data_IF_990464230541
#
_entry.id   IF_990464230541
#
_cell.length_a   1.000
_cell.length_b   1.000
_cell.length_c   1.000
_cell.angle_alpha   90.00
_cell.angle_beta   90.00
_cell.angle_gamma   90.00
#
_symmetry.space_group_name_H-M   'P 1'
#
loop_
_entity.id
_entity.type
_entity.pdbx_description
1 polymer ?
#
# COMPACT_ATOMS: atom_id res chain seq x y z
N UNK A 1 10.14 -0.40 -1.64
CA UNK A 1 9.67 -0.66 -0.22
C UNK A 1 8.28 -0.66 -0.22
N UNK A 2 7.99 -2.06 0.80
CA UNK A 2 6.48 -1.85 1.09
C UNK A 2 5.67 -2.59 -0.15
N UNK A 3 5.75 -3.08 -1.26
CA UNK A 3 5.60 -3.81 -1.93
C UNK A 3 5.54 -5.44 -1.98
N UNK A 4 4.59 -6.10 -2.30
CA UNK A 4 4.99 -7.56 -1.79
C UNK A 4 5.90 -7.79 -3.33
N UNK A 5 6.81 -8.62 -2.74
CA UNK A 5 8.21 -8.97 -3.39
C UNK A 5 7.68 -9.69 -5.30
N UNK A 6 6.56 -10.55 -5.29
CA UNK A 6 5.91 -10.88 -6.30
C UNK A 6 5.80 -10.07 -7.29
N UNK A 7 5.27 -8.79 -7.15
CA UNK A 7 5.17 -7.50 -7.80
C UNK A 7 6.63 -6.75 -8.18
N UNK A 8 7.00 -6.88 -7.17
CA UNK A 8 8.92 -6.09 -7.34
C UNK A 8 9.73 -7.29 -8.22
N UNK A 9 9.49 -8.93 -8.52
CA UNK A 9 10.04 -9.11 -9.03
C UNK A 9 9.44 -9.36 -10.51
N UNK A 10 8.15 -9.39 -10.88
CA UNK A 10 7.77 -8.50 -12.16
C UNK A 10 8.10 -7.21 -12.69
N UNK A 11 8.19 -6.41 -11.67
CA UNK A 11 9.14 -4.90 -12.14
C UNK A 11 10.41 -5.07 -12.41
N UNK A 12 11.08 -5.64 -11.76
CA UNK A 12 12.45 -6.09 -12.40
C UNK A 12 12.68 -6.77 -13.78
N UNK A 13 11.55 -7.98 -13.75
CA UNK A 13 11.89 -9.28 -14.95
C UNK A 13 11.29 -9.06 -16.30
N UNK A 14 9.86 -8.44 -15.70
CA UNK A 14 8.54 -8.13 -17.05
C UNK A 14 8.12 -6.69 -16.44
N UNK A 15 8.50 -5.87 -16.69
CA UNK A 15 7.97 -5.01 -16.57
C UNK A 15 6.97 -3.99 -17.77
N UNK A 16 7.28 -4.89 -19.13
CA UNK A 16 5.97 -4.58 -20.18
C UNK A 16 4.84 -5.34 -19.74
N UNK A 17 4.47 -6.34 -18.97
CA UNK A 17 3.90 -6.82 -18.74
C UNK A 17 2.68 -6.08 -17.83
N UNK A 18 3.25 -4.72 -17.09
CA UNK A 18 2.36 -3.62 -16.63
C UNK A 18 1.00 -3.51 -17.41
N UNK A 19 -0.10 -3.33 -16.60
CA UNK A 19 -1.01 -3.12 -16.68
C UNK A 19 -0.94 -1.26 -16.47
N UNK A 20 -1.98 -0.33 -17.18
CA UNK A 20 -2.07 1.43 -16.91
C UNK A 20 -2.86 1.12 -15.57
N UNK A 21 -2.39 2.28 -14.86
CA UNK A 21 -2.86 2.28 -13.85
C UNK A 21 -4.70 2.74 -14.05
N UNK A 22 -5.37 2.46 -13.20
CA UNK A 22 -6.70 3.06 -13.86
C UNK A 22 -7.10 4.58 -13.59
N UNK A 23 -7.23 5.60 -14.14
CA UNK A 23 -7.64 7.07 -13.90
C UNK A 23 -8.25 7.62 -12.78
N UNK A 24 -8.90 6.72 -12.21
CA UNK A 24 -9.11 7.01 -10.69
C UNK A 24 -8.15 6.12 -10.06
N UNK A 25 -7.92 5.17 -9.78
CA UNK A 25 -6.16 5.81 -9.45
C UNK A 25 -5.00 6.61 -9.36
N UNK A 26 -4.77 6.72 -10.46
CA UNK A 26 -3.91 8.15 -10.96
C UNK A 26 -4.18 9.50 -10.41
N UNK A 27 -5.60 9.97 -10.42
CA UNK A 27 -6.46 10.94 -9.32
C UNK A 27 -5.89 10.78 -8.24
N UNK A 28 -6.54 9.59 -7.52
CA UNK A 28 -6.20 9.37 -6.01
C UNK A 28 -4.94 9.43 -5.76
N UNK A 29 -3.69 9.70 -6.60
CA UNK A 29 -2.44 9.69 -5.81
C UNK A 29 -2.40 11.01 -6.29
N UNK A 30 -2.48 11.72 -7.03
CA UNK A 30 -2.24 13.49 -7.11
C UNK A 30 -3.38 14.30 -5.95
N UNK A 31 -4.29 13.49 -5.83
CA UNK A 31 -4.98 13.87 -4.58
C UNK A 31 -4.19 13.70 -3.61
N UNK A 32 -3.66 12.91 -3.37
CA UNK A 32 -2.33 12.46 -2.28
C UNK A 32 -1.22 14.44 -1.94
N UNK A 33 -0.80 14.23 -3.09
CA UNK A 33 0.28 14.97 -3.19
C UNK A 33 -0.54 16.70 -2.87
N UNK A 34 -1.26 16.72 -3.27
CA UNK A 34 -2.18 17.64 -3.26
C UNK A 34 -2.62 18.26 -1.65
N UNK A 35 -2.92 16.93 -0.72
CA UNK A 35 -3.08 17.26 0.17
C UNK A 35 -1.61 17.56 1.50
N UNK A 36 -0.92 16.52 0.62
CA UNK A 36 0.33 16.81 1.05
C UNK A 36 1.21 18.32 1.30
N UNK A 37 0.61 18.88 -0.02
CA UNK A 37 1.39 20.49 -0.11
C UNK A 37 0.49 21.17 0.40
N UNK A 38 -0.92 20.94 0.63
CA UNK A 38 -1.39 21.64 1.39
C UNK A 38 -1.49 21.39 2.89
N UNK A 39 -1.22 20.72 3.78
CA UNK A 39 -0.96 20.07 4.96
C UNK A 39 0.54 20.59 5.18
N UNK A 40 1.41 20.55 4.60
CA UNK A 40 2.67 21.72 4.43
C UNK A 40 2.45 23.68 4.51
N UNK A 41 1.64 23.67 4.38
CA UNK A 41 1.15 25.24 3.80
C UNK A 41 0.49 25.68 4.91
N UNK A 42 -0.38 24.54 5.48
CA UNK A 42 -0.96 24.53 7.37
C UNK A 42 0.10 24.65 7.78
N UNK A 43 1.18 23.65 8.48
CA UNK A 43 1.52 23.46 8.95
C UNK A 43 2.54 24.99 9.00
N UNK A 44 3.07 25.42 7.96
CA UNK A 44 3.99 27.16 7.85
C UNK A 44 3.24 28.15 8.25
N UNK A 45 1.77 27.85 8.13
CA UNK A 45 0.66 29.15 8.91
C UNK A 45 0.83 28.97 10.17
N UNK A 46 1.01 28.07 10.60
CA UNK A 46 0.65 27.98 12.05
C UNK A 46 2.29 27.97 12.58
N UNK A 47 2.71 28.34 12.22
CA UNK A 47 4.48 28.96 12.51
C UNK A 47 5.45 27.20 12.73
N UNK A 48 4.77 25.98 12.50
CA UNK A 48 5.44 25.19 12.57
C UNK A 48 7.03 25.03 11.76
N UNK A 49 7.69 24.73 12.73
CA UNK A 49 9.31 24.58 12.22
C UNK A 49 8.94 23.22 11.82
N UNK A 50 10.23 22.86 10.65
CA UNK A 50 10.00 21.44 9.59
C UNK A 50 10.87 21.57 8.52
N UNK A 51 11.65 20.30 8.75
CA UNK A 51 12.45 20.22 7.20
C UNK A 51 11.60 19.76 6.21
N UNK A 52 11.83 20.19 4.65
CA UNK A 52 10.74 19.65 3.75
C UNK A 52 11.69 18.43 3.63
N UNK A 53 10.10 17.84 2.09
CA UNK A 53 11.05 16.70 1.51
C UNK A 53 12.37 16.61 0.72
N UNK A 54 13.03 15.52 1.61
CA UNK A 54 14.30 15.12 1.01
C UNK A 54 14.42 13.53 0.63
N UNK A 55 15.23 13.65 -0.23
CA UNK A 55 15.71 12.16 -0.47
C UNK A 55 16.71 11.72 0.33
N UNK A 56 16.76 10.07 0.69
CA UNK A 56 17.18 9.80 1.41
C UNK A 56 17.80 8.10 1.18
N UNK A 57 18.83 7.62 1.16
CA UNK A 57 19.23 6.55 0.94
C UNK A 57 19.92 5.47 1.65
N UNK A 58 18.77 4.74 2.09
CA UNK A 58 19.33 3.31 3.50
C UNK A 58 20.46 2.29 2.66
N UNK A 59 21.30 2.53 3.50
CA UNK A 59 22.48 1.70 3.23
C UNK A 59 22.21 0.05 3.56
N UNK A 60 22.23 -0.30 3.38
CA UNK A 60 21.84 -2.17 3.59
C UNK A 60 23.28 -2.93 3.69
N UNK A 61 24.49 -2.48 3.78
CA UNK A 61 25.75 -3.08 3.24
C UNK A 61 25.99 -3.05 1.55
N UNK A 62 25.62 -4.40 1.18
CA UNK A 62 25.90 -4.47 -0.27
C UNK A 62 24.72 -3.68 -1.40
N UNK A 63 23.74 -3.42 -0.61
CA UNK A 63 22.64 -2.45 -1.26
C UNK A 63 22.35 -1.44 -0.60
N UNK A 64 21.33 -0.95 -1.04
CA UNK A 64 20.85 0.38 -0.78
C UNK A 64 19.53 0.62 -1.27
N UNK A 65 18.55 1.28 -0.68
CA UNK A 65 17.16 1.66 -1.23
C UNK A 65 16.89 2.84 -0.69
N UNK A 66 16.59 3.89 -1.93
CA UNK A 66 16.47 5.14 -2.10
C UNK A 66 15.23 5.39 -1.76
N UNK A 67 14.37 6.49 -1.44
CA UNK A 67 13.30 7.07 -0.92
C UNK A 67 13.37 8.74 -0.77
N UNK A 68 12.34 9.35 -0.41
CA UNK A 68 11.95 10.62 0.12
C UNK A 68 10.86 10.40 1.06
N UNK A 69 10.97 11.00 1.72
CA UNK A 69 10.12 11.36 3.36
C UNK A 69 9.50 12.56 2.91
N UNK A 70 8.44 12.86 3.68
CA UNK A 70 7.62 13.86 3.53
C UNK A 70 7.94 14.94 4.40
N UNK A 71 8.31 14.64 5.61
CA UNK A 71 8.83 16.13 6.58
C UNK A 71 9.10 15.18 7.60
N UNK A 72 10.25 15.89 8.23
CA UNK A 72 10.73 16.05 9.59
C UNK A 72 10.49 17.20 10.58
N UNK A 73 9.92 17.21 11.88
CA UNK A 73 9.17 17.72 12.71
C UNK A 73 10.03 16.93 13.99
N UNK A 74 10.31 17.79 14.80
CA UNK A 74 11.28 18.10 16.35
C UNK A 74 12.59 16.67 16.13
N UNK A 75 12.96 16.43 14.79
CA UNK A 75 14.18 15.15 15.15
C UNK A 75 13.28 13.89 14.48
N UNK A 76 12.20 14.04 14.18
CA UNK A 76 11.71 13.04 13.99
C UNK A 76 10.51 12.38 12.22
N UNK A 77 11.14 11.65 11.50
CA UNK A 77 10.38 11.97 10.14
C UNK A 77 9.06 11.43 10.33
N UNK A 78 8.13 12.11 9.86
CA UNK A 78 6.45 11.98 9.77
C UNK A 78 6.08 11.79 7.98
N UNK A 79 5.48 11.20 7.97
CA UNK A 79 4.38 10.60 6.89
C UNK A 79 3.53 11.00 6.56
N UNK A 80 3.12 12.10 5.78
CA UNK A 80 1.37 12.74 5.24
C UNK A 80 0.90 11.49 4.68
N UNK A 81 -0.84 11.26 4.46
CA UNK A 81 -0.88 10.16 4.48
C UNK A 81 -2.49 11.19 4.21
N UNK A 82 -3.31 10.94 2.46
CA UNK A 82 -4.49 11.03 2.32
C UNK A 82 -5.73 10.18 2.65
N UNK A 83 -6.66 9.81 2.89
CA UNK A 83 -7.09 8.59 3.31
C UNK A 83 -8.81 8.91 3.23
N UNK A 84 -9.45 7.60 2.83
CA UNK A 84 -11.29 8.07 2.65
C UNK A 84 -11.36 7.90 4.10
N UNK A 85 -12.75 8.22 4.73
CA UNK A 85 -13.37 8.23 5.98
C UNK A 85 -12.97 6.71 6.34
N UNK A 86 -12.95 5.58 5.62
CA UNK A 86 -13.19 4.59 5.95
C UNK A 86 -11.82 4.66 6.38
N UNK A 87 -10.94 4.32 5.82
CA UNK A 87 -9.15 4.27 6.07
C UNK A 87 -9.10 5.19 7.58
N UNK A 88 -9.15 6.41 7.37
CA UNK A 88 -8.94 7.70 8.61
C UNK A 88 -9.73 6.93 9.48
N UNK A 89 -10.67 6.51 9.97
CA UNK A 89 -11.65 5.70 11.17
C UNK A 89 -11.05 4.42 11.52
N UNK A 90 -10.72 3.14 10.58
CA UNK A 90 -10.46 2.45 11.03
C UNK A 90 -8.65 1.47 10.64
N UNK A 91 -8.34 1.86 9.37
CA UNK A 91 -6.91 1.53 9.68
C UNK A 91 -6.12 2.94 10.04
N UNK A 92 -6.07 3.64 10.04
CA UNK A 92 -5.38 4.66 10.92
C UNK A 92 -5.65 5.35 12.24
N UNK A 93 -6.97 4.07 13.33
CA UNK A 93 -7.32 4.28 14.35
C UNK A 93 -6.18 4.38 15.47
N UNK A 94 -5.07 3.62 14.86
CA UNK A 94 -4.19 3.27 16.04
C UNK A 94 -2.63 2.68 15.18
N UNK A 95 -1.82 3.07 15.59
CA UNK A 95 -0.53 2.32 15.23
C UNK A 95 -0.70 0.89 14.97
N UNK A 96 -1.28 -0.14 15.98
CA UNK A 96 -1.73 -1.41 15.96
C UNK A 96 -2.67 -1.61 14.76
N UNK A 97 -3.78 -1.01 14.36
CA UNK A 97 -4.96 -0.99 13.21
C UNK A 97 -3.68 -0.77 12.05
N UNK A 98 -3.05 0.19 12.36
CA UNK A 98 -2.16 0.03 10.60
C UNK A 98 -1.18 -0.93 10.59
N UNK A 99 -0.35 -1.50 11.43
CA UNK A 99 0.30 -2.65 11.34
C UNK A 99 -0.30 -4.22 10.87
N UNK A 100 -1.38 -4.05 11.95
CA UNK A 100 -1.94 -5.02 11.38
C UNK A 100 -2.76 -5.50 10.00
N UNK A 101 -2.83 -4.59 9.34
CA UNK A 101 -3.10 -4.52 8.16
C UNK A 101 -2.19 -3.73 6.90
N UNK A 102 -1.08 -3.85 6.91
CA UNK A 102 -0.32 -2.81 6.30
C UNK A 102 -0.04 -3.00 5.03
N UNK A 103 -0.61 -3.41 3.98
CA UNK A 103 -0.66 -3.86 2.72
C UNK A 103 0.32 -3.16 1.50
N UNK A 104 0.48 -1.73 2.12
CA UNK A 104 1.00 -0.67 1.23
C UNK A 104 2.16 -0.90 1.84
N UNK A 105 3.00 -1.39 3.19
CA UNK A 105 3.90 -1.24 3.58
C UNK A 105 4.48 0.50 4.34
N UNK A 106 3.41 1.15 4.80
CA UNK A 106 4.21 2.55 5.11
C UNK A 106 4.87 2.29 7.03
N UNK A 107 4.68 0.99 7.37
CA UNK A 107 5.67 1.18 9.01
C UNK A 107 6.90 0.87 8.16
N UNK A 108 7.32 -0.18 7.24
CA UNK A 108 8.51 -0.41 6.64
C UNK A 108 9.11 0.81 6.14
N UNK A 109 8.05 1.88 5.33
CA UNK A 109 8.58 2.97 4.64
C UNK A 109 9.12 3.87 5.85
N UNK A 110 8.38 4.10 6.69
CA UNK A 110 8.64 5.05 7.56
C UNK A 110 10.13 4.55 8.19
N UNK A 111 10.26 3.47 8.71
CA UNK A 111 11.09 2.92 9.32
C UNK A 111 12.59 3.48 8.86
N UNK A 112 12.30 2.66 7.41
CA UNK A 112 13.26 3.10 6.24
C UNK A 112 13.69 4.46 5.82
N UNK A 113 12.84 5.40 6.20
CA UNK A 113 13.72 6.61 6.05
C UNK A 113 14.01 7.38 7.27
N UNK A 114 13.25 7.08 8.59
CA UNK A 114 13.67 7.36 9.96
C UNK A 114 15.70 7.17 10.05
N UNK A 115 15.68 5.55 9.47
CA UNK A 115 17.27 5.32 9.52
C UNK A 115 17.84 6.00 8.42
N UNK A 116 17.26 5.76 7.42
CA UNK A 116 18.22 6.59 6.35
C UNK A 116 18.86 7.83 6.88
N UNK A 117 17.67 8.57 7.43
CA UNK A 117 18.12 10.09 7.90
C UNK A 117 18.83 10.25 8.86
N UNK A 118 19.19 9.41 9.45
CA UNK A 118 19.34 9.51 11.04
C UNK A 118 18.51 9.68 11.91
N UNK A 119 17.15 10.02 11.83
CA UNK A 119 16.43 10.72 12.70
C UNK A 119 15.40 9.38 13.24
N UNK A 120 14.65 9.93 14.15
CA UNK A 120 13.74 9.12 14.91
C UNK A 120 12.24 8.91 13.67
N UNK A 121 11.33 7.39 13.90
CA UNK A 121 10.48 7.81 13.34
C UNK A 121 9.18 8.21 14.48
N UNK A 122 8.62 9.20 13.91
CA UNK A 122 7.49 9.94 14.57
C UNK A 122 6.41 9.32 14.32
N UNK A 123 5.74 9.60 12.76
CA UNK A 123 4.25 8.93 13.10
C UNK A 123 3.40 9.45 11.59
N UNK A 124 2.21 9.30 11.50
CA UNK A 124 1.90 9.81 10.52
C UNK A 124 0.55 10.82 10.53
N UNK A 125 0.47 11.71 9.65
CA UNK A 125 0.16 12.62 9.37
C UNK A 125 -1.44 12.52 8.84
N UNK A 126 -2.76 12.14 8.88
CA UNK A 126 -3.65 11.61 8.34
C UNK A 126 -4.29 12.58 8.14
N UNK A 127 -5.04 12.77 7.05
CA UNK A 127 -6.00 13.88 6.59
C UNK A 127 -7.17 13.35 5.60
N UNK A 128 -8.46 13.49 6.25
CA UNK A 128 -9.65 13.08 5.75
C UNK A 128 -9.51 13.86 4.29
N UNK A 129 -9.99 13.04 3.29
CA UNK A 129 -9.93 13.68 2.11
C UNK A 129 -11.19 14.37 1.92
N UNK A 130 -12.35 13.42 2.81
CA UNK A 130 -13.91 13.72 2.71
C UNK A 130 -13.91 14.65 3.32
N UNK A 131 -13.66 15.00 4.41
CA UNK A 131 -13.94 16.64 5.76
C UNK A 131 -13.27 17.33 5.77
N UNK A 132 -11.85 17.10 5.14
CA UNK A 132 -10.57 17.94 5.61
C UNK A 132 -9.95 17.41 7.41
N UNK A 133 -10.65 17.00 8.12
CA UNK A 133 -10.43 16.38 9.20
C UNK A 133 -8.79 15.45 9.19
N UNK A 134 -7.94 15.90 10.04
CA UNK A 134 -6.49 15.37 10.19
C UNK A 134 -6.36 14.72 11.42
N UNK A 135 -5.36 13.98 11.67
CA UNK A 135 -5.05 13.41 13.24
C UNK A 135 -3.45 12.81 13.23
N UNK A 136 -2.72 12.83 14.15
CA UNK A 136 -1.83 12.46 14.29
C UNK A 136 -1.93 10.94 14.73
N UNK A 137 -0.75 10.05 14.27
CA UNK A 137 -0.67 8.14 14.51
C UNK A 137 0.35 8.17 14.98
N UNK A 138 0.99 8.35 16.19
CA UNK A 138 2.45 7.66 16.47
C UNK A 138 2.86 6.48 16.22
N UNK A 139 4.38 6.17 15.75
CA UNK A 139 4.36 5.05 15.58
C UNK A 139 4.82 4.22 16.53
N UNK A 140 4.33 4.76 17.86
CA UNK A 140 4.51 3.80 19.13
C UNK A 140 5.36 2.69 19.52
N UNK A 141 4.88 1.92 18.80
CA UNK A 141 5.17 0.37 18.56
C UNK A 141 6.08 -0.36 17.55
N UNK A 142 6.49 0.81 17.18
CA UNK A 142 7.79 0.69 15.41
C UNK A 142 8.72 0.02 15.97
N UNK A 143 9.00 -1.33 15.43
CA UNK A 143 10.53 -1.85 15.72
C UNK A 143 11.52 -1.30 14.51
N UNK A 144 11.94 -0.53 14.50
CA UNK A 144 12.90 0.28 13.44
C UNK A 144 13.87 -1.01 12.43
N UNK A 145 14.25 -1.42 13.98
CA UNK A 145 15.43 -2.56 13.50
C UNK A 145 14.40 -4.06 12.57
N UNK A 146 13.45 -4.34 13.05
CA UNK A 146 13.06 -5.15 12.47
C UNK A 146 12.36 -5.44 11.06
N UNK A 147 11.93 -3.69 10.71
CA UNK A 147 11.21 -3.43 9.94
C UNK A 147 12.38 -3.30 8.62
N UNK A 148 13.61 -2.71 8.89
CA UNK A 148 14.79 -2.51 8.38
C UNK A 148 14.75 -3.54 7.50
N UNK A 149 15.26 -4.98 8.46
CA UNK A 149 15.26 -6.30 8.25
C UNK A 149 14.42 -7.00 7.26
N UNK A 150 13.52 -6.80 7.41
CA UNK A 150 12.52 -6.94 6.12
C UNK A 150 12.65 -5.81 4.89
N UNK A 151 13.00 -5.08 4.92
CA UNK A 151 13.22 -4.40 3.79
C UNK A 151 14.57 -5.20 3.34
N UNK A 152 15.76 -5.73 3.98
CA UNK A 152 16.84 -6.35 3.42
C UNK A 152 16.62 -7.63 2.96
N UNK A 153 15.86 -8.16 3.35
CA UNK A 153 15.28 -9.81 3.26
C UNK A 153 14.47 -9.15 1.87
N UNK A 154 13.50 -8.23 1.64
CA UNK A 154 12.64 -8.31 0.30
C UNK A 154 13.74 -7.74 -0.65
N UNK A 155 14.90 -6.96 -0.44
CA UNK A 155 15.51 -6.68 -1.65
C UNK A 155 16.71 -7.88 -2.02
N UNK A 156 16.73 -8.82 -1.38
CA UNK A 156 17.48 -10.19 -1.17
C UNK A 156 16.83 -10.83 -1.77
N UNK A 157 15.42 -10.99 -1.68
CA UNK A 157 14.47 -12.10 -2.22
C UNK A 157 14.23 -11.52 -3.89
N UNK A 158 14.14 -10.35 -4.29
CA UNK A 158 14.18 -9.65 -5.38
C UNK A 158 15.68 -10.35 -6.64
N UNK A 159 16.45 -10.15 -5.56
CA UNK A 159 18.03 -10.04 -6.03
C UNK A 159 18.16 -11.49 -6.64
N UNK A 160 17.89 -12.59 -5.24
CA UNK A 160 17.66 -13.59 -5.79
C UNK A 160 17.36 -14.54 -7.33
N UNK A 161 16.03 -13.30 -7.62
CA UNK A 161 15.47 -13.86 -8.89
C UNK A 161 14.16 -14.71 -8.67
N UNK A 162 14.30 -14.96 -7.52
CA UNK A 162 12.85 -15.92 -7.02
C UNK A 162 11.71 -15.63 -7.27
N UNK A 163 10.77 -16.21 -7.85
CA UNK A 163 9.42 -15.79 -8.16
C UNK A 163 8.51 -16.60 -6.68
N UNK A 164 7.68 -15.80 -6.02
CA UNK A 164 6.76 -16.50 -5.03
C UNK A 164 5.76 -15.73 -4.87
N UNK A 165 3.96 -15.96 -5.10
CA UNK A 165 3.58 -15.44 -4.96
C UNK A 165 3.11 -14.79 -3.18
N UNK A 166 3.10 -13.38 -2.81
CA UNK A 166 2.83 -13.11 -1.70
C UNK A 166 1.55 -13.67 -1.42
N UNK A 167 0.57 -13.73 -2.29
CA UNK A 167 -1.18 -13.97 -1.80
C UNK A 167 -1.60 -14.78 -2.73
N UNK A 168 -1.93 -16.05 -2.24
CA UNK A 168 -3.07 -16.53 -2.81
C UNK A 168 -4.41 -16.16 -2.57
N UNK A 169 -5.12 -16.89 -3.92
CA UNK A 169 -6.63 -16.56 -3.91
C UNK A 169 -7.60 -16.98 -3.20
N UNK A 170 -8.84 -16.62 -2.51
CA UNK A 170 -9.06 -16.55 -1.40
C UNK A 170 -10.99 -17.11 -1.81
N UNK A 171 -11.16 -17.83 -1.15
CA UNK A 171 -12.54 -17.98 -1.15
C UNK A 171 -13.93 -17.23 -1.55
N UNK A 172 -14.51 -17.22 -2.38
CA UNK A 172 -15.41 -15.95 -2.43
C UNK A 172 -17.02 -16.42 -1.48
N UNK A 173 -17.03 -15.54 -0.79
CA UNK A 173 -18.09 -15.31 0.08
C UNK A 173 -19.24 -14.15 -0.53
N UNK A 174 -20.28 -15.04 -0.41
CA UNK A 174 -21.77 -14.57 -0.60
C UNK A 174 -22.88 -14.47 0.54
N UNK A 175 -23.33 -13.77 1.05
CA UNK A 175 -24.32 -13.63 2.53
C UNK A 175 -23.26 -14.70 3.66
N UNK A 176 -22.13 -14.44 3.76
CA UNK A 176 -21.55 -15.14 4.72
C UNK A 176 -20.81 -16.86 4.43
N UNK A 177 -21.79 -17.01 3.24
CA UNK A 177 -21.09 -18.48 2.95
C UNK A 177 -20.33 -18.47 1.54
N UNK A 178 -19.86 -19.50 1.73
CA UNK A 178 -18.03 -19.98 0.72
C UNK A 178 -19.87 -20.63 -0.56
N UNK A 179 -19.28 -19.81 -1.95
CA UNK A 179 -19.30 -20.15 -2.65
C UNK A 179 -18.64 -20.78 -3.93
N UNK A 180 -17.64 -21.97 -3.60
CA UNK A 180 -16.62 -22.51 -4.20
C UNK A 180 -16.21 -21.65 -4.68
N UNK A 181 -16.38 -20.66 -5.38
CA UNK A 181 -15.05 -19.84 -6.33
C UNK A 181 -14.26 -19.48 -5.65
N UNK A 182 -13.24 -18.91 -6.33
CA UNK A 182 -12.10 -18.19 -5.84
C UNK A 182 -12.09 -16.89 -6.19
N UNK A 183 -11.47 -15.76 -5.51
CA UNK A 183 -11.45 -14.23 -5.93
C UNK A 183 -10.59 -13.76 -5.57
N UNK A 184 -9.50 -13.13 -6.53
CA UNK A 184 -8.54 -12.35 -6.20
C UNK A 184 -8.13 -12.12 -5.05
N UNK A 185 -7.48 -12.31 -4.16
CA UNK A 185 -6.77 -11.50 -2.43
C UNK A 185 -6.80 -10.15 -2.55
N UNK A 186 -7.39 -9.47 -1.91
CA UNK A 186 -7.66 -7.82 -1.90
C UNK A 186 -6.25 -7.02 -2.00
N UNK A 187 -4.79 -8.19 -1.33
CA UNK A 187 -3.71 -7.51 -1.84
C UNK A 187 -3.23 -7.21 -3.58
N UNK A 188 -3.88 -8.09 -3.91
CA UNK A 188 -3.41 -8.11 -5.88
C UNK A 188 -4.71 -7.15 -6.84
N UNK A 189 -5.42 -6.54 -5.61
CA UNK A 189 -6.39 -5.62 -6.48
C UNK A 189 -5.83 -4.72 -7.52
N UNK A 190 -5.11 -4.36 -7.05
CA UNK A 190 -4.31 -2.90 -7.09
C UNK A 190 -2.69 -3.14 -7.91
N UNK A 191 -2.51 -4.31 -8.16
CA UNK A 191 -1.19 -4.98 -8.94
C UNK A 191 -1.40 -4.69 -10.26
N UNK A 192 -0.54 -4.39 -10.62
CA UNK A 192 -0.74 -3.83 -12.42
C UNK A 192 -0.29 -5.72 -13.17
N UNK A 193 0.21 -6.25 -12.24
CA UNK A 193 0.79 -7.69 -13.04
C UNK A 193 -0.34 -8.92 -12.38
N UNK A 194 -1.42 -8.56 -11.98
CA UNK A 194 -2.75 -9.63 -11.52
C UNK A 194 -2.95 -10.59 -12.69
N UNK A 195 -3.06 -10.09 -13.48
CA UNK A 195 -3.40 -10.98 -15.05
C UNK A 195 -2.30 -11.98 -15.49
N UNK A 196 -1.18 -11.16 -15.55
CA UNK A 196 0.11 -11.95 -15.38
C UNK A 196 0.54 -13.16 -14.62
N UNK A 197 0.40 -12.42 -13.12
CA UNK A 197 0.00 -13.65 -11.98
C UNK A 197 -0.50 -14.51 -11.95
N UNK A 198 -1.80 -14.57 -12.22
CA UNK A 198 -3.07 -15.02 -12.47
C UNK A 198 -3.78 -15.57 -13.84
N UNK A 199 -2.98 -16.12 -14.75
CA UNK A 199 -3.69 -15.87 -16.65
C UNK A 199 -4.73 -16.29 -16.19
N UNK A 200 -5.40 -17.06 -15.34
CA UNK A 200 -7.09 -17.56 -15.25
C UNK A 200 -7.52 -16.28 -14.41
N UNK A 201 -7.50 -15.62 -14.37
CA UNK A 201 -8.43 -14.21 -13.42
C UNK A 201 -8.99 -13.45 -14.78
N UNK A 202 -10.24 -13.74 -14.63
CA UNK A 202 -11.47 -13.10 -14.76
C UNK A 202 -12.06 -11.90 -14.48
N UNK A 203 -12.27 -10.60 -14.53
CA UNK A 203 -13.43 -9.60 -14.39
C UNK A 203 -14.52 -9.47 -14.83
N UNK A 204 -15.41 -10.20 -14.10
CA UNK A 204 -16.98 -9.76 -14.68
C UNK A 204 -17.48 -9.89 -13.00
N UNK A 205 -19.32 -9.22 -13.82
CA UNK A 205 -20.13 -9.08 -12.55
C UNK A 205 -20.22 -10.46 -12.29
N UNK A 206 -20.89 -10.18 -10.06
CA UNK A 206 -20.63 -11.25 -9.20
C UNK A 206 -21.66 -11.77 -9.49
N UNK A 207 -21.48 -13.57 -9.70
CA UNK A 207 -21.97 -14.76 -10.39
C UNK A 207 -23.64 -14.40 -9.32
N UNK A 208 -23.10 -14.41 -8.12
CA UNK A 208 -24.60 -14.78 -7.52
C UNK A 208 -25.26 -13.75 -6.70
N UNK A 209 -24.60 -12.28 -7.36
CA UNK A 209 -25.76 -11.10 -7.46
C UNK A 209 -26.77 -11.31 -7.85
N UNK A 210 -27.86 -10.76 -7.46
CA UNK A 210 -29.21 -10.32 -7.84
C UNK A 210 -29.44 -8.80 -8.18
N UNK A 211 -28.63 -8.05 -7.57
CA UNK A 211 -28.76 -6.44 -8.07
C UNK A 211 -28.84 -5.76 -9.52
N UNK A 212 -29.11 -4.80 -9.66
CA UNK A 212 -29.41 -4.56 -11.14
C UNK A 212 -27.80 -4.44 -12.09
N UNK A 213 -27.29 -3.94 -10.76
CA UNK A 213 -26.03 -3.79 -11.06
C UNK A 213 -24.97 -4.17 -10.08
N UNK A 214 -25.20 -5.77 -10.36
CA UNK A 214 -23.79 -6.56 -9.78
C UNK A 214 -22.11 -5.47 -10.02
N UNK A 215 -21.59 -5.78 -8.24
CA UNK A 215 -20.02 -5.52 -8.42
C UNK A 215 -19.30 -6.32 -9.23
N UNK A 216 -18.03 -5.84 -9.89
CA UNK A 216 -17.59 -6.30 -10.44
C UNK A 216 -16.31 -7.33 -9.27
N UNK A 217 -15.99 -8.43 -9.66
CA UNK A 217 -15.46 -9.37 -9.05
C UNK A 217 -14.40 -9.97 -10.09
N UNK A 218 -13.21 -10.32 -9.50
CA UNK A 218 -12.14 -10.98 -9.86
C UNK A 218 -11.83 -12.06 -9.69
N UNK A 219 -12.47 -13.10 -10.48
CA UNK A 219 -12.23 -14.53 -10.20
C UNK A 219 -11.22 -15.36 -10.83
N UNK A 220 -10.33 -15.77 -10.03
CA UNK A 220 -9.03 -16.64 -10.05
C UNK A 220 -9.56 -18.26 -10.72
N UNK A 221 -10.14 -19.16 -9.97
CA UNK A 221 -11.03 -19.82 -9.61
C UNK A 221 -13.06 -20.11 -10.04
N UNK A 222 -13.27 -20.32 -10.96
CA UNK A 222 -15.18 -20.05 -11.15
C UNK A 222 -15.32 -21.35 -11.44
N UNK A 223 -16.27 -22.11 -10.76
CA UNK A 223 -17.03 -23.53 -10.98
C UNK A 223 -17.95 -23.01 -13.03
N UNK A 224 -17.72 -24.07 -13.13
CA UNK A 224 -18.33 -24.47 -14.57
C UNK A 224 -19.53 -24.29 -14.99
N UNK A 225 -20.79 -23.89 -13.65
CA UNK A 225 -21.52 -23.69 -13.82
C UNK A 225 -21.75 -22.21 -14.30
N UNK A 226 -21.00 -21.59 -14.20
CA UNK A 226 -20.78 -20.07 -14.01
C UNK A 226 -20.03 -20.03 -15.34
N UNK A 227 -18.98 -20.85 -16.14
CA UNK A 227 -18.15 -20.64 -16.99
C UNK A 227 -18.80 -19.91 -18.35
N UNK A 228 -19.85 -20.20 -18.50
CA UNK A 228 -21.05 -20.18 -20.15
C UNK A 228 -22.14 -19.14 -20.23
N UNK A 229 -22.36 -18.21 -19.02
CA UNK A 229 -23.06 -16.99 -18.83
C UNK A 229 -22.48 -15.41 -19.10
#
# INVERSE_FOLDING_TARGET
VGRPTCQLWYEKNKPELALPFPTTFVMNMMLGDIVEAVFKGILKEAGVQYEDTDKVTLDLGDDSVSGSYDIIINDAVDDIKSASDWSYRNKFESYDSLASGDGFGYVAQLAGYARASGKKAGGWWVVNKSNGQFKYVPATGLDEQQEVEKIATTVQTVKENKFERAFQPVPEKFRGQETGNKVLNDGCKFCSYRFSCFPTLVERPAVKSQAKNPPIVAYVELKEEYMNG
#
